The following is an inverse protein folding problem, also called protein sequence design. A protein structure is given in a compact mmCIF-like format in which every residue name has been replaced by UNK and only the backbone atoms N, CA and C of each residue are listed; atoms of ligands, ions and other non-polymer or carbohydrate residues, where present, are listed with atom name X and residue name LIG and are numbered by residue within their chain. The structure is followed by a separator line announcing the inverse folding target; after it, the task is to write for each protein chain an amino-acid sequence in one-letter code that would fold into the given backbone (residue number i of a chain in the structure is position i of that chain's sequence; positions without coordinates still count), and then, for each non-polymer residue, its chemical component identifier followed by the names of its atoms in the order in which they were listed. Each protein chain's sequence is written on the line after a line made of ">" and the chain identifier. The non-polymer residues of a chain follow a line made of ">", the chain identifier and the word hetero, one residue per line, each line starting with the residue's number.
data_IF_769544488854
#
_entry.id   IF_769544488854
#
_cell.length_a   1.000
_cell.length_b   1.000
_cell.length_c   1.000
_cell.angle_alpha   90.00
_cell.angle_beta   90.00
_cell.angle_gamma   90.00
#
_symmetry.space_group_name_H-M   'P 1'
#
loop_
_entity.id
_entity.type
_entity.pdbx_description
1 polymer ?
#
# COMPACT_ATOMS: atom_id res chain seq x y z
N UNK A 1 9.81 -15.54 20.71
CA UNK A 1 8.10 -15.94 20.31
C UNK A 1 7.78 -14.84 19.72
N UNK A 2 7.11 -15.68 18.75
CA UNK A 2 6.09 -14.45 18.05
C UNK A 2 4.41 -14.67 18.46
N UNK A 3 4.04 -14.21 19.25
CA UNK A 3 3.11 -14.19 19.65
C UNK A 3 2.19 -14.37 18.73
N UNK A 4 1.24 -15.19 18.15
CA UNK A 4 0.26 -15.71 17.84
C UNK A 4 -1.14 -14.86 18.56
N UNK A 5 -1.61 -14.25 17.31
CA UNK A 5 -2.41 -13.09 17.69
C UNK A 5 -4.43 -13.74 17.74
N UNK A 6 -4.09 -15.27 17.96
CA UNK A 6 -5.30 -15.86 18.39
C UNK A 6 -6.56 -15.38 17.93
N UNK A 7 -6.28 -14.99 16.56
CA UNK A 7 -7.67 -15.31 15.11
C UNK A 7 -8.64 -16.71 15.41
N UNK A 8 -9.28 -15.99 15.39
CA UNK A 8 -10.27 -16.86 15.04
C UNK A 8 -10.32 -17.48 13.21
N UNK A 9 -10.62 -18.81 13.39
CA UNK A 9 -10.98 -19.02 11.84
C UNK A 9 -11.66 -18.20 10.79
N UNK A 10 -13.11 -17.70 11.15
CA UNK A 10 -13.76 -16.64 10.58
C UNK A 10 -12.81 -15.80 10.29
N UNK A 11 -12.02 -14.82 11.00
CA UNK A 11 -11.01 -13.65 11.23
C UNK A 11 -9.86 -14.34 10.08
N UNK A 12 -9.47 -15.22 10.06
CA UNK A 12 -8.14 -15.81 9.37
C UNK A 12 -9.19 -15.55 7.84
N UNK A 13 -10.17 -16.57 8.11
CA UNK A 13 -10.63 -16.18 6.55
C UNK A 13 -11.21 -14.84 5.54
N UNK A 14 -11.21 -13.94 6.52
CA UNK A 14 -12.07 -12.92 6.15
C UNK A 14 -10.52 -11.97 5.70
N UNK A 15 -9.35 -12.34 6.34
CA UNK A 15 -8.06 -11.36 5.91
C UNK A 15 -7.42 -12.09 5.06
N UNK A 16 -8.10 -13.52 4.17
CA UNK A 16 -7.34 -14.21 3.10
C UNK A 16 -8.16 -13.42 2.42
N UNK A 17 -8.98 -13.43 2.49
CA UNK A 17 -9.85 -12.89 1.20
C UNK A 17 -9.72 -11.38 0.84
N UNK A 18 -9.77 -10.53 1.95
CA UNK A 18 -9.03 -9.02 2.11
C UNK A 18 -7.53 -8.98 1.51
N UNK A 19 -6.83 -10.24 1.84
CA UNK A 19 -5.78 -9.94 1.25
C UNK A 19 -5.67 -10.24 -0.27
N UNK A 20 -6.58 -11.03 -0.86
CA UNK A 20 -6.57 -11.73 -2.35
C UNK A 20 -6.98 -10.79 -3.16
N UNK A 21 -8.37 -9.74 -2.49
CA UNK A 21 -8.98 -8.72 -3.15
C UNK A 21 -7.94 -7.29 -3.01
N UNK A 22 -7.21 -6.97 -2.04
CA UNK A 22 -6.60 -6.04 -2.48
C UNK A 22 -5.02 -6.16 -3.22
N UNK A 23 -4.78 -7.01 -2.94
CA UNK A 23 -3.86 -7.73 -3.79
C UNK A 23 -4.07 -7.73 -5.40
N UNK A 24 -4.77 -7.61 -5.82
CA UNK A 24 -5.65 -7.90 -6.81
C UNK A 24 -5.69 -6.69 -7.33
N UNK A 25 -6.54 -5.52 -6.85
CA UNK A 25 -6.42 -4.00 -7.06
C UNK A 25 -4.88 -3.19 -6.99
N UNK A 26 -4.39 -3.82 -6.28
CA UNK A 26 -2.64 -3.40 -6.80
C UNK A 26 -2.00 -3.17 -7.32
N UNK A 27 -2.51 -4.66 -8.25
CA UNK A 27 -1.53 -4.96 -9.30
C UNK A 27 -2.46 -4.19 -10.56
N UNK A 28 -3.44 -3.92 -10.43
CA UNK A 28 -4.06 -3.08 -11.74
C UNK A 28 -3.45 -1.51 -11.51
N UNK A 29 -3.81 -1.22 -10.15
CA UNK A 29 -3.28 0.55 -10.19
C UNK A 29 -1.85 0.32 -10.06
N UNK A 30 -1.11 -0.13 -10.04
CA UNK A 30 0.12 -0.36 -10.23
C UNK A 30 0.67 -0.40 -11.55
N UNK A 31 -0.02 -1.39 -12.63
CA UNK A 31 -0.01 -1.37 -14.01
C UNK A 31 -0.23 0.70 -14.33
N UNK A 32 -1.44 0.62 -13.77
CA UNK A 32 -2.08 2.33 -14.12
C UNK A 32 -0.67 2.99 -14.55
N UNK A 33 0.22 3.25 -12.90
CA UNK A 33 0.82 4.12 -12.26
C UNK A 33 2.13 4.06 -13.56
N UNK A 34 2.39 2.52 -13.66
CA UNK A 34 3.67 2.73 -14.50
C UNK A 34 2.88 2.85 -16.24
N UNK A 35 2.01 2.35 -16.69
CA UNK A 35 1.45 3.15 -18.03
C UNK A 35 1.23 4.94 -17.96
N UNK A 36 0.74 5.29 -17.22
CA UNK A 36 0.43 6.52 -16.74
C UNK A 36 2.27 7.44 -17.30
N UNK A 37 2.87 6.77 -16.56
CA UNK A 37 4.97 7.16 -16.64
C UNK A 37 5.20 6.67 -18.06
N UNK A 38 4.81 5.86 -18.62
CA UNK A 38 5.30 5.70 -19.86
C UNK A 38 4.89 6.57 -20.86
N UNK A 39 3.59 7.13 -20.82
CA UNK A 39 2.99 8.16 -21.87
C UNK A 39 3.51 9.26 -21.28
N UNK A 40 4.43 9.37 -20.09
CA UNK A 40 4.63 11.12 -19.55
C UNK A 40 6.00 10.85 -20.24
N UNK A 41 6.71 9.76 -20.19
CA UNK A 41 7.86 9.58 -21.44
C UNK A 41 8.07 9.61 -22.96
N UNK A 42 7.19 9.30 -23.12
CA UNK A 42 6.91 9.31 -25.06
C UNK A 42 6.40 10.63 -24.90
N UNK A 43 5.96 11.72 -24.34
CA UNK A 43 5.20 13.18 -24.60
C UNK A 43 7.42 13.53 -24.45
N UNK A 44 8.25 13.61 -23.34
CA UNK A 44 9.08 14.09 -23.42
C UNK A 44 10.29 14.00 -24.19
N UNK A 45 9.80 12.29 -25.10
CA UNK A 45 10.95 11.89 -25.92
C UNK A 45 10.83 12.28 -27.66
N UNK A 46 9.62 13.96 -28.11
CA UNK A 46 8.98 14.59 -28.98
C UNK A 46 10.13 15.28 -29.76
N UNK A 47 10.00 15.55 -30.75
CA UNK A 47 10.96 16.78 -30.96
C UNK A 47 10.36 17.85 -30.79
N UNK A 48 8.83 18.19 -30.38
CA UNK A 48 8.67 18.82 -30.14
C UNK A 48 7.86 19.12 -28.59
N UNK A 49 8.43 19.74 -27.96
CA UNK A 49 7.98 19.90 -26.19
C UNK A 49 6.71 20.41 -26.69
N UNK A 50 5.24 19.55 -26.31
CA UNK A 50 4.06 20.31 -25.61
C UNK A 50 3.83 20.57 -23.92
N UNK A 51 4.41 21.21 -23.34
CA UNK A 51 4.13 21.67 -22.19
C UNK A 51 2.81 21.69 -21.28
N UNK A 52 2.13 21.76 -21.78
CA UNK A 52 0.52 21.47 -21.50
C UNK A 52 0.14 20.08 -21.53
N UNK A 53 0.44 19.60 -22.56
CA UNK A 53 0.44 18.14 -22.84
C UNK A 53 1.23 17.23 -21.57
N UNK A 54 2.36 17.62 -21.41
CA UNK A 54 3.24 17.28 -20.23
C UNK A 54 2.61 17.40 -18.45
N UNK A 55 2.35 18.68 -18.67
CA UNK A 55 1.85 18.62 -17.18
C UNK A 55 0.61 18.08 -16.52
N UNK A 56 -0.64 18.20 -18.35
CA UNK A 56 -1.71 17.27 -18.17
C UNK A 56 -1.87 15.74 -17.95
N UNK A 57 -0.69 14.96 -18.25
CA UNK A 57 -0.18 13.55 -18.63
C UNK A 57 0.67 13.36 -17.06
N UNK A 58 1.70 14.43 -16.39
CA UNK A 58 2.22 14.48 -15.09
C UNK A 58 1.06 14.40 -13.80
N UNK A 59 -0.24 15.01 -14.35
CA UNK A 59 -1.24 14.71 -13.10
C UNK A 59 -2.17 13.71 -13.48
N UNK A 60 -2.12 13.24 -14.55
CA UNK A 60 -2.40 11.53 -14.27
C UNK A 60 -1.67 10.51 -13.75
N UNK A 61 -0.27 10.56 -14.02
CA UNK A 61 0.88 10.00 -13.03
C UNK A 61 0.40 10.17 -11.53
N UNK A 62 0.59 11.15 -10.70
CA UNK A 62 0.26 11.74 -9.57
C UNK A 62 -1.10 11.12 -8.77
N UNK A 63 -2.41 11.14 -10.14
CA UNK A 63 -3.66 10.34 -9.64
C UNK A 63 -3.56 9.27 -9.33
N UNK A 64 -3.09 8.11 -10.56
CA UNK A 64 -2.70 7.08 -10.40
C UNK A 64 -1.83 6.24 -9.17
N UNK A 65 -0.97 6.98 -8.90
CA UNK A 65 -0.41 6.84 -7.55
C UNK A 65 -0.36 7.30 -6.27
N UNK A 66 -1.82 8.19 -6.35
CA UNK A 66 -2.99 8.64 -4.96
C UNK A 66 -3.71 7.25 -5.20
N UNK A 67 -4.30 6.83 -6.09
CA UNK A 67 -5.17 5.80 -6.01
C UNK A 67 -4.25 3.93 -5.25
N UNK A 68 -3.55 4.07 -5.95
CA UNK A 68 -2.25 3.21 -5.39
C UNK A 68 -2.07 3.10 -3.63
N UNK A 69 -1.86 4.75 -3.56
CA UNK A 69 -1.72 4.77 -1.95
C UNK A 69 -3.01 4.35 -1.31
N UNK A 70 -4.03 4.98 -1.83
CA UNK A 70 -5.42 4.62 -1.04
C UNK A 70 -5.57 3.05 -1.17
N UNK A 71 -5.51 2.66 -2.19
CA UNK A 71 -5.75 0.87 -1.59
C UNK A 71 -4.93 0.43 -0.85
N UNK A 72 -3.98 0.83 -0.61
CA UNK A 72 -3.39 0.54 0.57
C UNK A 72 -3.37 0.94 1.38
N UNK A 73 -3.88 2.00 1.95
CA UNK A 73 -4.30 2.22 3.14
C UNK A 73 -6.08 1.66 3.38
N UNK A 74 -6.62 1.56 2.50
CA UNK A 74 -8.18 1.06 2.57
C UNK A 74 -8.06 -0.68 3.23
N UNK A 75 -6.84 -1.71 2.55
CA UNK A 75 -6.86 -2.74 3.49
C UNK A 75 -5.74 -2.48 4.32
N UNK A 76 -5.03 -2.02 4.93
CA UNK A 76 -4.96 -2.07 6.06
C UNK A 76 -5.98 -1.11 6.99
N UNK A 77 -6.83 -0.24 6.65
CA UNK A 77 -8.13 -0.06 7.20
C UNK A 77 -9.07 -1.55 7.43
N UNK A 78 -9.29 -2.03 6.51
CA UNK A 78 -9.94 -3.46 6.31
C UNK A 78 -9.18 -4.41 7.40
N UNK A 79 -7.80 -4.88 7.45
CA UNK A 79 -7.18 -5.21 8.45
C UNK A 79 -7.76 -5.05 10.03
N UNK A 80 -7.68 -3.53 10.06
CA UNK A 80 -7.83 -3.35 11.74
C UNK A 80 -9.04 -3.05 11.68
N UNK A 81 -9.98 -3.38 10.96
CA UNK A 81 -11.67 -3.99 11.58
C UNK A 81 -11.59 -5.57 11.53
N UNK A 82 -11.25 -5.96 10.86
CA UNK A 82 -11.32 -7.52 11.40
C UNK A 82 -11.09 -8.20 12.34
N UNK A 83 -9.42 -7.42 13.10
CA UNK A 83 -8.35 -8.02 13.98
C UNK A 83 -9.08 -7.58 15.12
N UNK A 84 -9.45 -5.95 15.07
CA UNK A 84 -9.66 -4.97 16.19
C UNK A 84 -8.40 -4.59 16.46
N UNK A 85 -8.89 -3.72 17.47
CA UNK A 85 -7.84 -2.33 17.95
C UNK A 85 -6.60 -2.98 18.79
N UNK A 86 -6.66 -4.18 19.61
CA UNK A 86 -5.52 -4.41 20.56
C UNK A 86 -4.43 -5.28 19.73
N UNK A 87 -5.19 -6.71 18.88
CA UNK A 87 -4.19 -7.22 17.87
C UNK A 87 -3.97 -6.27 16.76
N UNK A 88 -4.26 -5.24 16.01
CA UNK A 88 -3.86 -4.58 15.64
C UNK A 88 -2.48 -3.54 16.05
N UNK A 89 -2.56 -3.15 17.21
CA UNK A 89 -1.80 -2.52 17.49
C UNK A 89 -0.43 -3.53 18.50
N UNK A 90 -0.92 -4.66 18.66
CA UNK A 90 0.17 -6.09 18.76
C UNK A 90 1.15 -6.60 17.81
N UNK A 91 0.32 -6.04 16.07
CA UNK A 91 0.40 -6.69 14.76
C UNK A 91 1.74 -5.28 14.37
N UNK A 92 0.92 -3.78 14.83
CA UNK A 92 2.25 -2.84 14.27
C UNK A 92 3.31 -2.76 15.19
N UNK A 93 3.20 -2.92 16.54
CA UNK A 93 4.19 -2.68 17.46
C UNK A 93 4.82 -3.87 18.06
N UNK A 94 4.19 -4.69 18.31
CA UNK A 94 4.97 -6.28 18.87
C UNK A 94 6.52 -6.25 17.88
N UNK A 95 6.42 -5.98 16.85
CA UNK A 95 7.56 -5.91 16.06
C UNK A 95 9.19 -5.26 16.33
N UNK A 96 8.64 -4.02 17.33
CA UNK A 96 9.75 -3.29 17.94
C UNK A 96 10.28 -3.30 19.27
N UNK A 97 10.27 -4.78 19.53
CA UNK A 97 10.70 -4.84 20.91
C UNK A 97 12.21 -5.30 21.18
N UNK A 98 12.95 -5.27 20.00
CA UNK A 98 14.15 -6.15 20.19
C UNK A 98 15.39 -5.01 19.68
N UNK A 99 16.02 -4.48 20.65
CA UNK A 99 17.33 -3.92 20.59
C UNK A 99 17.28 -2.22 20.84
N UNK A 100 17.50 -1.97 22.44
CA UNK A 100 18.10 -0.82 22.70
C UNK A 100 17.49 0.19 24.13
N UNK A 101 18.73 -0.46 25.05
CA UNK A 101 19.71 0.15 25.59
C UNK A 101 20.53 -1.04 26.66
N UNK A 102 22.08 -0.13 26.69
CA UNK A 102 22.91 -0.88 27.60
C UNK A 102 22.75 -0.74 29.17
N UNK A 103 22.89 -1.65 29.82
CA UNK A 103 22.86 -1.40 31.19
C UNK A 103 24.37 -0.88 31.23
N UNK A 104 24.05 0.47 31.81
CA UNK A 104 25.32 1.33 32.66
C UNK A 104 24.91 0.95 34.17
N UNK A 105 26.84 0.04 34.09
CA UNK A 105 27.19 -0.01 35.54
C UNK A 105 28.49 0.48 35.44
#
# INVERSE_FOLDING_TARGET
>A
MIRSLELTPSQISQLEQAYSNSRRQLIQKKSRVETEQFELQNLFDQKALDENAVKSQHFNVEKAREDLSSERLDYIMEVRKIIGHEKYNELMHGGQGGKGKPKRK
#
